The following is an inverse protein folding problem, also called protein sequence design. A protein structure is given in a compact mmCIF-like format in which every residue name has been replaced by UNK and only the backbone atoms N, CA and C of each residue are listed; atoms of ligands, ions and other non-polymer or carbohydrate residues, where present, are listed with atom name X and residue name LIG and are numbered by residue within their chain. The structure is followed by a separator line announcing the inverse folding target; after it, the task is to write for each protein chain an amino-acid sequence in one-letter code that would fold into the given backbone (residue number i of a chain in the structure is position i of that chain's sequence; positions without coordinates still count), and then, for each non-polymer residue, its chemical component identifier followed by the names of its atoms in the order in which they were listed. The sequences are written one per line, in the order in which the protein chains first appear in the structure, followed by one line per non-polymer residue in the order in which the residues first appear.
data_IF_026435461840
#
_entry.id   IF_026435461840
#
_cell.length_a   1.000
_cell.length_b   1.000
_cell.length_c   1.000
_cell.angle_alpha   90.00
_cell.angle_beta   90.00
_cell.angle_gamma   90.00
#
_symmetry.space_group_name_H-M   'P 1'
#
loop_
_entity.id
_entity.type
_entity.pdbx_description
1 polymer ?
#
# COMPACT_ATOMS: atom_id res chain seq x y z
N UNK A 1 24.24 11.42 -3.34
CA UNK A 1 23.48 11.67 -1.98
C UNK A 1 22.58 11.12 -1.98
N UNK A 2 21.65 10.81 -1.45
CA UNK A 2 20.14 10.48 -1.12
C UNK A 2 19.65 11.83 -0.88
N UNK A 3 18.18 11.25 -1.26
CA UNK A 3 17.49 12.55 -1.62
C UNK A 3 17.00 13.17 0.03
N UNK A 4 16.71 12.22 0.63
CA UNK A 4 16.24 12.77 2.25
C UNK A 4 18.12 13.84 2.56
N UNK A 5 19.53 13.34 2.16
CA UNK A 5 20.23 14.16 2.60
C UNK A 5 20.52 15.69 1.56
N UNK A 6 20.39 15.34 0.16
CA UNK A 6 19.77 16.67 -0.33
C UNK A 6 18.82 17.96 0.39
N UNK A 7 17.51 16.87 0.76
CA UNK A 7 17.02 17.90 1.15
C UNK A 7 16.52 18.46 2.62
N UNK A 8 17.93 17.97 3.84
CA UNK A 8 18.38 18.05 4.78
C UNK A 8 19.11 19.50 4.58
N UNK A 9 19.71 19.48 3.52
CA UNK A 9 20.35 20.67 2.83
C UNK A 9 19.77 21.65 2.36
N UNK A 10 18.69 22.26 2.14
CA UNK A 10 17.24 23.05 1.53
C UNK A 10 17.54 22.61 0.41
N UNK A 11 18.12 21.78 0.15
CA UNK A 11 17.55 22.12 -1.86
C UNK A 11 16.65 21.29 -2.37
N UNK A 12 16.14 21.48 -3.51
CA UNK A 12 14.74 21.27 -3.95
C UNK A 12 15.25 20.34 -5.38
N UNK A 13 15.07 19.12 -4.89
CA UNK A 13 15.37 18.23 -6.31
C UNK A 13 14.00 18.26 -7.49
N UNK A 14 14.90 17.94 -8.68
CA UNK A 14 14.05 17.64 -10.03
C UNK A 14 12.28 16.65 -9.50
N UNK A 15 12.47 15.77 -8.45
CA UNK A 15 11.56 14.85 -7.96
C UNK A 15 10.86 15.55 -7.47
N UNK A 16 11.13 16.40 -6.41
CA UNK A 16 10.23 17.14 -5.09
C UNK A 16 9.30 18.32 -6.15
N UNK A 17 10.12 19.05 -7.12
CA UNK A 17 9.37 19.53 -7.90
C UNK A 17 8.14 19.00 -8.79
N UNK A 18 8.87 17.98 -8.97
CA UNK A 18 7.56 16.85 -9.91
C UNK A 18 5.99 16.59 -8.86
N UNK A 19 6.79 15.82 -7.65
CA UNK A 19 5.67 15.43 -6.46
C UNK A 19 4.95 16.87 -6.31
N UNK A 20 5.53 18.04 -6.05
CA UNK A 20 4.71 19.20 -5.72
C UNK A 20 3.78 19.11 -6.40
N UNK A 21 3.77 19.51 -8.00
CA UNK A 21 3.35 19.95 -8.98
C UNK A 21 2.05 18.80 -9.18
N UNK A 22 2.44 17.81 -9.08
CA UNK A 22 1.24 16.38 -9.18
C UNK A 22 0.34 16.42 -8.16
N UNK A 23 0.97 16.58 -6.85
CA UNK A 23 0.12 17.10 -5.81
C UNK A 23 -0.59 18.44 -5.35
N UNK A 24 -0.05 19.83 -5.86
CA UNK A 24 -0.96 20.85 -5.84
C UNK A 24 -0.45 21.32 -4.41
N UNK A 25 0.70 21.38 -4.47
CA UNK A 25 1.42 21.99 -2.99
C UNK A 25 2.89 22.37 -3.63
N UNK A 26 3.45 23.22 -3.02
CA UNK A 26 4.85 24.23 -3.22
C UNK A 26 5.94 22.95 -2.78
N UNK A 27 7.10 23.13 -3.55
CA UNK A 27 8.12 22.47 -3.71
C UNK A 27 8.77 22.46 -2.47
N UNK A 28 9.02 23.35 -1.82
CA UNK A 28 9.21 23.48 -0.48
C UNK A 28 8.71 23.00 0.57
N UNK A 29 7.29 22.96 0.55
CA UNK A 29 6.31 22.18 1.31
C UNK A 29 6.96 20.56 1.33
N UNK A 30 7.10 19.70 -0.08
CA UNK A 30 7.89 18.44 -0.74
C UNK A 30 9.21 18.70 0.80
N UNK A 31 10.32 19.12 -0.08
CA UNK A 31 11.43 18.98 0.47
C UNK A 31 11.40 19.48 1.78
N UNK A 32 10.72 19.89 2.73
CA UNK A 32 10.46 20.31 4.45
C UNK A 32 9.71 18.81 4.97
N UNK A 33 8.97 18.25 4.32
CA UNK A 33 7.88 16.45 4.55
C UNK A 33 9.13 15.87 4.16
N UNK A 34 10.14 15.86 3.21
CA UNK A 34 11.27 14.92 3.13
C UNK A 34 12.03 14.97 3.96
N UNK A 35 12.56 16.12 4.41
CA UNK A 35 13.69 16.21 5.55
C UNK A 35 13.61 16.41 6.98
N UNK A 36 11.86 16.51 6.92
CA UNK A 36 11.33 16.16 8.48
C UNK A 36 10.81 14.71 8.65
N UNK A 37 11.07 13.98 7.18
CA UNK A 37 10.86 12.54 7.38
C UNK A 37 9.14 12.01 7.31
N UNK A 38 8.12 13.23 7.06
CA UNK A 38 7.12 12.68 6.93
C UNK A 38 6.49 12.62 5.60
N UNK A 39 7.30 12.79 4.44
CA UNK A 39 7.18 12.65 3.26
C UNK A 39 8.13 11.23 2.23
N UNK A 40 8.00 10.56 1.95
CA UNK A 40 8.90 10.12 1.46
C UNK A 40 8.87 9.82 -0.37
N UNK A 41 10.00 9.66 -1.23
CA UNK A 41 9.72 9.34 -2.33
C UNK A 41 10.30 8.10 -2.86
N UNK A 42 9.55 7.25 -2.55
CA UNK A 42 10.41 6.06 -3.91
C UNK A 42 10.66 6.40 -5.06
N UNK A 43 11.96 5.93 -5.17
CA UNK A 43 12.51 5.86 -6.64
C UNK A 43 13.95 5.41 -6.57
N UNK A 44 14.71 4.33 -6.29
CA UNK A 44 16.33 3.87 -6.77
C UNK A 44 16.83 4.93 -7.79
N UNK A 45 18.06 4.92 -7.23
CA UNK A 45 18.61 5.64 -8.45
C UNK A 45 18.57 5.06 -10.19
N UNK A 46 18.34 3.87 -10.05
CA UNK A 46 18.42 2.65 -11.02
C UNK A 46 17.18 3.12 -11.76
N UNK A 47 16.30 3.87 -11.61
CA UNK A 47 14.79 3.96 -11.54
C UNK A 47 14.43 5.11 -12.37
N UNK A 48 15.27 5.71 -13.05
CA UNK A 48 14.44 7.37 -13.72
C UNK A 48 14.01 7.12 -14.90
N UNK A 49 13.43 6.51 -15.44
CA UNK A 49 12.52 6.42 -16.06
C UNK A 49 10.50 6.18 -15.71
N UNK A 50 10.50 6.09 -14.30
CA UNK A 50 9.47 6.66 -13.71
C UNK A 50 8.97 7.85 -12.99
N UNK A 51 7.78 7.97 -12.97
CA UNK A 51 7.64 9.63 -12.58
C UNK A 51 7.70 9.36 -10.68
N UNK A 52 8.03 10.62 -10.05
CA UNK A 52 8.11 10.39 -8.77
C UNK A 52 7.00 10.43 -8.09
N UNK A 53 7.02 9.49 -7.08
CA UNK A 53 5.78 9.36 -6.43
C UNK A 53 6.30 9.65 -4.91
N UNK A 54 4.94 11.08 -4.42
CA UNK A 54 5.54 11.52 -2.71
C UNK A 54 4.35 10.79 -2.20
N UNK A 55 4.72 9.85 -1.14
CA UNK A 55 3.88 9.22 -0.02
C UNK A 55 3.91 10.07 1.40
N UNK A 56 2.92 10.86 1.48
CA UNK A 56 3.28 11.07 3.29
C UNK A 56 2.12 11.83 3.44
N UNK A 57 2.42 12.91 4.89
CA UNK A 57 1.81 13.86 5.05
C UNK A 57 0.81 15.48 4.07
N UNK A 58 -0.02 15.26 4.41
CA UNK A 58 -0.46 16.72 3.43
C UNK A 58 -0.62 16.06 1.34
N UNK A 59 -0.15 14.64 1.29
CA UNK A 59 -0.48 14.75 0.05
C UNK A 59 -1.38 13.50 0.03
N UNK A 60 -2.14 13.73 -1.29
CA UNK A 60 -3.50 12.34 -1.55
C UNK A 60 -2.95 11.04 -1.23
N UNK A 61 -3.56 10.48 -0.27
CA UNK A 61 -3.26 8.97 -0.12
C UNK A 61 -3.34 8.21 -1.03
N UNK A 62 -2.21 7.21 -0.88
CA UNK A 62 -2.09 6.29 -2.46
C UNK A 62 -2.35 5.21 -1.53
N UNK A 63 -2.47 4.29 -3.32
CA UNK A 63 -3.09 2.85 -3.12
C UNK A 63 -2.08 1.89 -4.10
N UNK A 64 -1.50 0.93 -2.77
CA UNK A 64 -0.71 -0.63 -3.30
C UNK A 64 -1.53 -1.50 -4.06
N UNK A 65 -0.67 -2.28 -4.58
CA UNK A 65 -1.65 -3.36 -5.37
C UNK A 65 -0.41 -4.24 -5.42
N UNK A 66 -0.69 -5.97 -4.69
CA UNK A 66 -0.17 -6.90 -4.46
C UNK A 66 0.10 -7.66 -5.50
N UNK A 67 1.07 -8.51 -6.22
CA UNK A 67 0.94 -9.46 -6.58
C UNK A 67 2.39 -10.03 -7.31
N UNK A 68 2.41 -11.30 -7.65
CA UNK A 68 3.22 -12.35 -7.27
C UNK A 68 3.06 -13.57 -7.63
N UNK A 69 4.24 -14.41 -8.02
CA UNK A 69 4.41 -16.00 -8.27
C UNK A 69 4.23 -16.88 -7.16
N UNK A 70 3.40 -17.36 -6.74
CA UNK A 70 2.90 -18.77 -5.73
C UNK A 70 2.86 -19.65 -6.06
N UNK A 71 2.90 -20.77 -6.30
CA UNK A 71 2.89 -22.35 -5.97
C UNK A 71 2.68 -22.77 -7.92
N UNK A 72 2.30 -23.98 -8.10
CA UNK A 72 2.31 -24.22 -9.72
C UNK A 72 1.11 -23.88 -10.42
N UNK A 73 0.74 -22.79 -9.98
CA UNK A 73 -0.69 -22.80 -11.16
C UNK A 73 -0.43 -21.00 -11.19
N UNK A 74 0.57 -20.28 -10.22
CA UNK A 74 1.04 -18.67 -10.69
C UNK A 74 1.63 -19.02 -12.12
N UNK A 75 1.71 -18.11 -13.24
CA UNK A 75 2.28 -18.43 -14.30
C UNK A 75 2.65 -16.91 -14.40
N UNK A 76 4.24 -16.50 -15.32
CA UNK A 76 4.47 -15.41 -16.03
C UNK A 76 3.26 -14.39 -16.51
N UNK A 77 2.94 -15.14 -17.52
CA UNK A 77 1.80 -14.42 -18.12
C UNK A 77 0.56 -13.63 -17.66
N UNK A 78 0.01 -14.61 -16.30
CA UNK A 78 -0.57 -14.28 -15.67
C UNK A 78 -0.64 -13.21 -14.26
N UNK A 79 0.35 -13.13 -14.04
CA UNK A 79 1.17 -12.32 -12.98
C UNK A 79 1.16 -10.48 -13.86
N UNK A 80 1.78 -10.51 -14.86
CA UNK A 80 1.77 -9.96 -15.60
C UNK A 80 0.32 -9.15 -16.39
N UNK A 81 -0.55 -10.00 -16.26
CA UNK A 81 -1.32 -9.51 -17.12
C UNK A 81 -2.13 -8.66 -15.19
N UNK A 82 -2.09 -9.56 -13.99
CA UNK A 82 -2.52 -8.77 -12.70
C UNK A 82 -1.66 -7.08 -12.54
N UNK A 83 -1.13 -7.26 -13.12
CA UNK A 83 0.12 -6.04 -12.81
C UNK A 83 -0.74 -5.05 -13.79
N UNK A 84 -1.09 -5.41 -15.13
CA UNK A 84 -1.87 -4.16 -16.31
C UNK A 84 -2.92 -4.24 -15.34
N UNK A 85 -3.70 -4.85 -15.06
CA UNK A 85 -4.55 -4.50 -14.63
C UNK A 85 -4.73 -3.79 -13.21
N UNK A 86 -4.14 -3.72 -11.97
CA UNK A 86 -3.66 -3.10 -11.10
C UNK A 86 -3.38 -1.40 -11.68
N UNK A 87 -2.32 -1.30 -12.68
CA UNK A 87 -2.08 -0.18 -13.40
C UNK A 87 -3.47 0.59 -13.62
N UNK A 88 -4.15 -0.12 -14.75
CA UNK A 88 -5.06 0.23 -15.46
C UNK A 88 -6.44 0.90 -14.53
N UNK A 89 -6.43 -0.16 -13.45
CA UNK A 89 -7.05 0.60 -11.99
C UNK A 89 -6.80 1.56 -11.56
N UNK A 90 -5.36 2.13 -11.88
CA UNK A 90 -4.82 3.58 -10.79
C UNK A 90 -4.84 3.05 -9.66
N UNK A 91 -3.39 2.16 -9.25
CA UNK A 91 -2.68 1.81 -8.23
C UNK A 91 -1.90 2.58 -8.51
N UNK A 92 -1.09 3.11 -7.10
CA UNK A 92 0.02 4.39 -7.30
C UNK A 92 1.55 3.60 -7.03
N UNK A 93 1.31 2.38 -6.88
CA UNK A 93 2.34 1.38 -6.38
C UNK A 93 2.06 -0.15 -6.29
N UNK A 94 3.07 -1.12 -6.82
CA UNK A 94 3.03 -2.82 -6.91
C UNK A 94 3.75 -2.64 -6.11
N UNK A 95 3.54 -3.69 -5.28
CA UNK A 95 4.72 -4.67 -4.23
C UNK A 95 4.55 -6.08 -5.06
N UNK A 96 5.80 -6.78 -5.58
CA UNK A 96 6.14 -8.07 -5.83
C UNK A 96 6.29 -8.97 -4.61
N UNK A 97 5.32 -9.91 -4.37
CA UNK A 97 5.56 -10.63 -3.29
C UNK A 97 5.66 -12.25 -3.76
N UNK A 98 6.36 -12.20 -4.53
CA UNK A 98 6.63 -13.86 -5.38
C UNK A 98 7.73 -14.68 -4.48
N UNK A 99 7.34 -15.90 -3.99
CA UNK A 99 7.95 -17.05 -2.92
C UNK A 99 8.07 -18.28 -3.81
N UNK A 100 8.09 -17.97 -5.34
CA UNK A 100 8.35 -19.48 -6.30
C UNK A 100 8.56 -18.97 -7.53
N UNK A 101 8.94 -20.09 -8.26
CA UNK A 101 9.62 -20.19 -9.31
C UNK A 101 10.92 -18.80 -9.87
N UNK A 102 10.62 -18.43 -10.96
CA UNK A 102 11.89 -17.22 -11.05
C UNK A 102 11.73 -15.59 -10.89
N UNK A 103 12.04 -15.47 -9.55
CA UNK A 103 11.77 -14.75 -8.86
C UNK A 103 12.43 -13.33 -9.64
N UNK A 104 13.75 -13.45 -9.61
CA UNK A 104 14.48 -12.97 -10.48
C UNK A 104 14.20 -12.17 -11.73
N UNK A 105 13.47 -12.96 -12.68
CA UNK A 105 12.87 -12.42 -13.73
C UNK A 105 11.58 -11.63 -13.62
N UNK A 106 10.82 -12.54 -12.48
CA UNK A 106 9.43 -11.74 -12.75
C UNK A 106 9.46 -10.53 -11.59
N UNK A 107 10.75 -9.85 -10.81
CA UNK A 107 10.90 -9.07 -10.53
C UNK A 107 11.35 -7.82 -11.87
N UNK A 108 12.13 -8.01 -12.49
CA UNK A 108 12.83 -7.54 -13.87
C UNK A 108 11.22 -7.17 -14.68
N UNK A 109 11.03 -8.28 -14.84
CA UNK A 109 9.46 -7.82 -15.47
C UNK A 109 8.25 -7.36 -14.77
N UNK A 110 8.50 -6.96 -13.56
CA UNK A 110 7.72 -6.19 -12.88
C UNK A 110 8.23 -4.63 -12.70
N UNK A 111 9.24 -4.10 -12.80
CA UNK A 111 10.04 -3.31 -13.05
C UNK A 111 10.12 -2.35 -14.31
N UNK A 112 10.19 -3.65 -15.62
CA UNK A 112 9.83 -2.86 -16.69
C UNK A 112 8.62 -2.59 -17.05
N UNK A 113 7.78 -3.80 -16.68
CA UNK A 113 6.52 -2.92 -17.34
C UNK A 113 5.43 -2.23 -16.65
N UNK A 114 5.64 -1.76 -15.22
CA UNK A 114 5.19 -0.48 -14.31
C UNK A 114 5.61 0.84 -14.86
N UNK A 115 5.10 1.68 -14.61
CA UNK A 115 5.46 3.10 -14.87
C UNK A 115 5.62 3.62 -13.07
N UNK A 116 5.12 2.92 -12.71
CA UNK A 116 4.77 3.21 -10.88
C UNK A 116 5.87 2.47 -10.21
N UNK A 117 6.09 3.16 -9.44
CA UNK A 117 7.20 2.34 -8.06
C UNK A 117 6.89 1.10 -7.46
N UNK A 118 7.69 0.00 -7.34
CA UNK A 118 7.92 -0.99 -7.10
C UNK A 118 8.64 -1.34 -6.40
N UNK A 119 7.78 -2.11 -5.01
CA UNK A 119 8.52 -2.29 -3.90
C UNK A 119 8.32 -3.62 -3.87
N UNK A 120 9.67 -4.59 -2.99
CA UNK A 120 9.70 -6.41 -2.53
C UNK A 120 9.87 -6.57 -1.34
N UNK A 121 9.81 -8.03 -1.13
CA UNK A 121 9.75 -8.46 0.38
C UNK A 121 11.38 -9.21 0.11
N UNK A 122 12.22 -8.51 0.38
CA UNK A 122 14.14 -9.42 0.47
C UNK A 122 13.86 -10.64 0.73
N UNK A 123 13.04 -11.11 2.17
CA UNK A 123 13.06 -12.15 2.94
C UNK A 123 12.33 -13.32 2.44
N UNK A 124 11.58 -12.92 1.55
CA UNK A 124 10.72 -14.12 0.62
C UNK A 124 11.47 -15.11 -0.29
N UNK A 125 12.37 -14.05 -0.79
CA UNK A 125 13.07 -14.94 -1.92
C UNK A 125 14.08 -15.66 -1.12
N UNK A 126 14.69 -14.94 -0.30
CA UNK A 126 15.96 -15.21 0.35
C UNK A 126 15.48 -16.56 1.07
N UNK A 127 14.29 -16.69 1.79
CA UNK A 127 13.86 -18.26 2.54
C UNK A 127 13.43 -19.34 1.52
N UNK A 128 12.94 -18.36 0.12
CA UNK A 128 12.69 -19.39 -0.97
C UNK A 128 14.13 -20.34 -1.18
N UNK A 129 14.61 -19.84 -1.65
CA UNK A 129 16.50 -19.93 -2.29
C UNK A 129 16.31 -20.49 -1.03
N UNK A 130 16.72 -20.90 0.34
CA UNK A 130 17.51 -21.47 1.30
C UNK A 130 16.29 -22.90 1.51
N UNK A 131 15.17 -22.76 0.96
CA UNK A 131 14.47 -24.06 1.24
C UNK A 131 14.46 -25.05 -0.13
N UNK A 132 15.08 -24.04 -0.99
CA UNK A 132 15.23 -24.84 -2.59
C UNK A 132 16.70 -25.48 -2.17
N UNK A 133 17.99 -24.64 -1.84
CA UNK A 133 19.12 -25.10 -1.58
C UNK A 133 19.22 -26.08 -0.54
N UNK A 134 18.63 -25.86 0.82
CA UNK A 134 18.92 -26.36 1.77
C UNK A 134 17.79 -27.25 2.55
N UNK A 135 16.70 -27.63 1.53
CA UNK A 135 15.55 -28.43 2.50
C UNK A 135 14.38 -27.94 3.24
N UNK A 136 14.99 -26.82 4.09
CA UNK A 136 14.26 -26.33 4.80
C UNK A 136 14.73 -24.41 5.18
N UNK A 137 14.13 -23.69 4.54
CA UNK A 137 14.08 -21.99 4.58
C UNK A 137 14.64 -21.50 6.31
N UNK A 138 14.69 -22.50 7.20
CA UNK A 138 14.64 -21.89 8.32
C UNK A 138 16.81 -22.37 8.69
N UNK A 139 16.94 -22.78 7.89
CA UNK A 139 18.77 -22.87 7.33
C UNK A 139 19.01 -21.60 6.83
N UNK A 140 18.24 -20.82 5.99
CA UNK A 140 18.83 -19.53 5.15
C UNK A 140 20.49 -19.00 5.69
N UNK A 141 21.58 -18.53 5.30
CA UNK A 141 22.49 -17.86 5.87
C UNK A 141 22.13 -16.10 6.16
N UNK A 142 22.75 -15.64 7.19
CA UNK A 142 22.59 -14.39 6.80
C UNK A 142 23.18 -13.41 5.85
N UNK A 143 24.31 -14.14 5.07
CA UNK A 143 24.70 -13.74 4.45
C UNK A 143 23.57 -13.66 2.92
N UNK A 144 23.11 -14.94 2.36
CA UNK A 144 22.43 -14.98 1.44
C UNK A 144 21.34 -13.87 1.51
N UNK A 145 20.85 -13.59 2.71
CA UNK A 145 19.19 -12.54 2.75
C UNK A 145 20.16 -10.98 2.43
N UNK A 146 21.45 -10.71 2.82
CA UNK A 146 22.18 -9.66 2.70
C UNK A 146 22.38 -9.33 1.06
N UNK A 147 22.80 -10.39 0.43
CA UNK A 147 23.13 -11.02 -1.11
C UNK A 147 21.71 -10.45 -1.55
N UNK A 148 20.57 -11.08 -1.20
CA UNK A 148 19.05 -10.71 -1.96
C UNK A 148 18.75 -9.28 -1.46
N UNK A 149 18.72 -8.86 -0.66
CA UNK A 149 18.76 -7.74 -0.59
C UNK A 149 19.63 -6.93 -1.07
N UNK A 150 20.45 -7.00 -1.77
CA UNK A 150 21.37 -5.96 -2.46
C UNK A 150 21.33 -6.17 -4.23
N UNK A 151 20.79 -7.49 -4.23
CA UNK A 151 20.37 -7.80 -5.57
C UNK A 151 19.07 -7.26 -5.73
N UNK A 152 17.97 -7.01 -4.83
CA UNK A 152 16.87 -6.40 -4.84
C UNK A 152 17.03 -4.41 -5.75
N UNK A 153 17.54 -3.97 -4.58
CA UNK A 153 18.20 -2.80 -4.23
C UNK A 153 19.17 -2.84 -5.98
N UNK A 154 20.06 -3.60 -6.78
CA UNK A 154 20.69 -3.58 -7.57
C UNK A 154 19.68 -3.67 -9.02
N UNK A 155 18.55 -4.38 -8.98
CA UNK A 155 17.51 -4.50 -10.07
C UNK A 155 16.99 -3.11 -10.37
N UNK A 156 16.83 -2.37 -8.98
CA UNK A 156 15.64 -0.95 -9.08
C UNK A 156 15.06 -1.18 -8.31
N UNK A 157 14.76 -1.95 -7.33
CA UNK A 157 13.69 -1.65 -6.26
C UNK A 157 13.61 -0.59 -5.77
N UNK A 158 11.99 0.35 -5.88
CA UNK A 158 12.06 1.55 -5.06
C UNK A 158 12.02 1.43 -3.54
N UNK A 159 11.10 0.57 -2.39
CA UNK A 159 11.14 0.23 -1.66
C UNK A 159 11.44 -1.00 -1.20
N UNK A 160 12.21 -1.53 0.02
CA UNK A 160 12.26 -2.93 0.09
C UNK A 160 11.16 -2.90 1.87
N UNK A 161 10.39 -3.80 1.26
CA UNK A 161 9.59 -4.39 2.63
C UNK A 161 10.46 -5.21 3.72
N UNK A 162 10.69 -5.12 5.17
CA UNK A 162 12.03 -5.43 5.47
C UNK A 162 11.33 -5.72 7.21
N UNK A 163 11.10 -6.94 7.85
CA UNK A 163 10.63 -6.98 9.09
C UNK A 163 12.33 -6.94 10.11
N UNK A 164 12.54 -5.55 10.29
CA UNK A 164 13.56 -5.03 10.93
C UNK A 164 13.28 -5.28 12.33
N UNK A 165 11.98 -4.61 13.00
CA UNK A 165 11.23 -4.71 14.38
C UNK A 165 11.37 -5.84 15.09
N UNK A 166 11.29 -7.47 14.27
CA UNK A 166 10.22 -8.63 15.36
C UNK A 166 11.40 -8.58 15.95
N UNK A 167 11.61 -8.80 16.93
CA UNK A 167 13.29 -9.66 18.36
C UNK A 167 12.53 -10.51 18.84
N UNK A 168 13.35 -11.08 19.47
CA UNK A 168 13.30 -12.94 20.40
C UNK A 168 12.31 -12.47 21.51
N UNK A 169 12.66 -11.36 22.54
CA UNK A 169 11.60 -10.52 23.17
C UNK A 169 10.05 -10.16 22.70
N UNK A 170 10.28 -10.05 21.78
CA UNK A 170 8.35 -9.53 20.92
C UNK A 170 7.76 -11.57 20.84
N UNK A 171 8.90 -12.21 20.32
CA UNK A 171 8.57 -13.61 20.49
C UNK A 171 8.10 -13.85 21.53
N UNK A 172 8.91 -14.22 22.22
CA UNK A 172 8.43 -14.90 23.57
C UNK A 172 7.41 -14.27 23.92
N UNK A 173 7.29 -12.69 24.38
CA UNK A 173 5.63 -11.86 24.84
C UNK A 173 4.43 -12.68 23.53
N UNK A 174 4.39 -12.96 22.50
CA UNK A 174 3.44 -13.27 21.79
C UNK A 174 2.89 -15.01 22.21
N UNK A 175 4.18 -15.41 22.49
CA UNK A 175 4.01 -17.11 23.07
C UNK A 175 3.45 -16.92 24.31
N UNK A 176 3.93 -15.73 24.97
CA UNK A 176 2.93 -15.89 26.73
C UNK A 176 1.57 -15.68 26.69
N UNK A 177 1.34 -14.45 25.83
CA UNK A 177 0.32 -13.84 25.71
C UNK A 177 -1.09 -14.58 24.97
N UNK A 178 -0.83 -15.54 24.27
CA UNK A 178 -1.63 -16.68 23.56
C UNK A 178 -2.35 -15.57 22.75
N UNK A 179 -2.40 -15.46 21.55
CA UNK A 179 -3.15 -14.67 20.30
C UNK A 179 -3.90 -15.99 19.94
N UNK A 180 -5.26 -15.18 19.37
CA UNK A 180 -5.91 -16.32 18.83
C UNK A 180 -5.23 -17.06 17.69
N UNK A 181 -5.03 -16.01 16.60
CA UNK A 181 -3.81 -16.16 15.49
C UNK A 181 -2.92 -15.68 15.98
N UNK A 182 -1.11 -16.92 16.05
CA UNK A 182 -0.37 -16.76 16.61
C UNK A 182 0.35 -16.03 15.78
N UNK A 183 0.91 -15.74 14.71
CA UNK A 183 1.59 -15.07 13.76
C UNK A 183 1.11 -14.99 12.14
N UNK A 184 0.46 -14.03 11.42
CA UNK A 184 -0.28 -14.08 10.33
C UNK A 184 0.63 -13.42 9.07
N UNK A 185 1.93 -13.01 9.39
CA UNK A 185 2.80 -12.07 8.62
C UNK A 185 4.00 -13.76 7.73
N UNK A 186 4.09 -13.82 6.41
CA UNK A 186 4.09 -14.76 5.63
C UNK A 186 5.83 -14.79 6.41
N UNK A 187 6.50 -12.89 5.92
CA UNK A 187 7.80 -12.98 6.14
C UNK A 187 8.00 -13.49 7.64
N UNK A 188 7.14 -12.45 8.86
CA UNK A 188 7.56 -12.92 9.99
C UNK A 188 7.70 -14.05 10.68
N UNK A 189 6.59 -14.73 10.16
CA UNK A 189 6.43 -15.72 10.57
C UNK A 189 8.08 -16.64 9.61
N UNK A 190 8.52 -16.73 8.89
CA UNK A 190 9.37 -17.38 8.35
C UNK A 190 10.53 -17.18 9.45
N UNK A 191 10.92 -15.75 9.43
CA UNK A 191 11.93 -15.24 10.34
C UNK A 191 11.64 -15.54 12.06
N UNK A 192 10.59 -15.86 12.50
CA UNK A 192 10.52 -16.29 13.68
C UNK A 192 11.26 -17.80 13.90
N UNK A 193 10.39 -18.65 12.56
CA UNK A 193 10.95 -19.71 12.70
C UNK A 193 12.45 -19.90 12.57
N UNK A 194 13.30 -18.93 11.81
CA UNK A 194 14.55 -18.69 11.81
C UNK A 194 15.53 -18.46 13.08
N UNK A 195 14.51 -17.81 13.74
CA UNK A 195 14.95 -16.86 15.18
C UNK A 195 15.05 -18.13 16.00
N UNK A 196 13.97 -18.76 15.83
CA UNK A 196 13.63 -20.22 16.98
C UNK A 196 15.18 -21.32 16.59
N UNK A 197 14.63 -21.94 15.43
CA UNK A 197 16.26 -22.35 14.92
C UNK A 197 17.32 -22.28 15.14
N UNK A 198 17.78 -21.20 14.79
CA UNK A 198 19.34 -20.41 15.16
C UNK A 198 19.31 -20.34 16.80
N UNK A 199 18.51 -19.85 17.68
CA UNK A 199 18.69 -19.59 18.79
C UNK A 199 19.29 -18.31 18.77
N UNK A 200 18.62 -17.24 17.68
CA UNK A 200 19.41 -15.77 17.49
C UNK A 200 18.71 -14.97 17.41
N UNK A 201 18.85 -13.82 17.50
CA UNK A 201 18.06 -12.70 17.21
C UNK A 201 18.10 -12.26 15.94
N UNK A 202 17.13 -11.77 15.46
CA UNK A 202 16.71 -10.75 14.06
C UNK A 202 17.73 -10.69 13.06
N UNK A 203 18.52 -11.17 12.35
CA UNK A 203 19.77 -10.93 11.48
C UNK A 203 19.56 -9.32 11.02
N UNK A 204 18.34 -9.08 10.93
CA UNK A 204 18.03 -7.84 10.25
C UNK A 204 17.47 -6.37 11.17
N UNK A 205 17.68 -7.19 12.37
CA UNK A 205 17.86 -6.01 13.63
C UNK A 205 19.29 -6.33 14.46
N UNK A 206 19.89 -6.93 13.96
CA UNK A 206 21.39 -7.53 14.65
C UNK A 206 22.12 -6.43 13.96
N UNK A 207 21.92 -6.32 12.70
CA UNK A 207 22.40 -5.85 11.61
C UNK A 207 21.95 -4.94 10.84
N UNK A 208 21.38 -4.07 11.63
CA UNK A 208 20.51 -3.07 10.98
C UNK A 208 21.50 -1.72 10.38
N UNK A 209 22.57 -2.05 10.09
CA UNK A 209 23.52 -0.60 9.84
C UNK A 209 23.76 -1.00 8.31
N UNK A 210 23.93 -2.32 8.00
CA UNK A 210 24.17 -3.10 6.60
C UNK A 210 23.05 -2.81 5.64
N UNK A 211 21.61 -3.29 6.43
CA UNK A 211 20.29 -2.68 5.82
C UNK A 211 20.57 -1.41 5.08
N UNK A 212 20.92 -0.15 6.53
CA UNK A 212 20.87 1.29 6.30
C UNK A 212 21.98 1.81 4.82
N UNK A 213 23.14 0.89 4.92
CA UNK A 213 24.45 1.01 3.99
C UNK A 213 23.65 0.75 2.43
N UNK A 214 23.19 -0.62 1.91
CA UNK A 214 22.31 -0.79 1.29
C UNK A 214 21.46 -0.04 0.46
N UNK A 215 20.66 0.65 1.46
CA UNK A 215 19.37 1.48 1.51
C UNK A 215 19.66 2.83 0.69
N UNK A 216 21.14 3.42 1.61
CA UNK A 216 21.53 4.46 1.56
C UNK A 216 22.33 4.52 0.00
N UNK A 217 23.03 3.34 -0.18
CA UNK A 217 23.76 3.24 -1.99
C UNK A 217 22.80 3.39 -3.52
N UNK A 218 21.76 3.00 -2.89
CA UNK A 218 20.61 2.85 -3.89
C UNK A 218 20.03 4.27 -3.65
N UNK A 219 19.78 4.49 -2.71
CA UNK A 219 18.49 5.59 -2.63
C UNK A 219 16.93 4.86 -2.16
N UNK A 220 17.02 3.77 -2.32
CA UNK A 220 16.19 3.18 -1.87
C UNK A 220 15.50 3.15 -0.60
N UNK A 221 14.02 3.13 -0.36
CA UNK A 221 13.22 3.54 0.49
C UNK A 221 12.92 2.32 0.98
N UNK A 222 13.01 2.38 2.68
CA UNK A 222 12.89 1.51 3.71
C UNK A 222 11.40 1.22 3.93
N UNK A 223 10.77 0.26 3.92
CA UNK A 223 9.73 -0.01 4.60
C UNK A 223 10.21 -0.64 5.65
N UNK A 224 9.62 -0.29 6.84
CA UNK A 224 9.68 -1.27 8.13
C UNK A 224 8.33 -1.94 7.81
N UNK A 225 8.30 -3.47 7.74
CA UNK A 225 7.15 -4.08 7.99
C UNK A 225 7.12 -4.85 9.21
N UNK A 226 6.00 -5.06 9.96
CA UNK A 226 4.98 -5.60 10.61
C UNK A 226 4.79 -7.11 10.93
N UNK A 227 6.12 -7.37 11.77
CA UNK A 227 5.95 -9.29 11.50
C UNK A 227 4.64 -9.49 12.75
N UNK A 228 4.43 -8.55 13.83
CA UNK A 228 3.76 -8.88 14.92
C UNK A 228 1.97 -8.07 14.64
N UNK A 229 1.85 -8.16 13.22
CA UNK A 229 0.38 -7.65 13.15
C UNK A 229 -1.04 -8.43 13.34
N UNK A 230 -1.87 -8.08 13.89
CA UNK A 230 -3.20 -9.07 14.06
C UNK A 230 -3.60 -9.58 12.91
N UNK A 231 -4.04 -10.81 13.33
CA UNK A 231 -4.56 -11.49 11.80
C UNK A 231 -5.81 -11.54 12.04
N UNK A 232 -6.46 -11.23 13.56
CA UNK A 232 -7.89 -11.17 13.75
C UNK A 232 -8.29 -9.94 14.62
N UNK A 233 -9.67 -9.52 15.01
CA UNK A 233 -9.71 -8.67 15.71
C UNK A 233 -9.43 -8.39 17.09
N UNK A 234 -9.08 -9.96 17.88
CA UNK A 234 -9.08 -10.16 18.96
C UNK A 234 -7.57 -9.81 19.12
N UNK A 235 -6.44 -9.89 18.50
CA UNK A 235 -5.49 -9.68 18.76
C UNK A 235 -5.08 -8.61 17.99
N UNK A 236 -5.88 -7.46 18.02
CA UNK A 236 -5.68 -6.11 17.89
C UNK A 236 -5.20 -5.52 19.02
N UNK A 237 -3.79 -4.62 18.49
CA UNK A 237 -3.58 -3.47 20.17
C UNK A 237 -3.24 -4.08 21.19
N UNK A 238 -2.66 -5.71 21.06
CA UNK A 238 -1.83 -6.45 22.22
C UNK A 238 -0.71 -5.64 22.50
N UNK A 239 0.31 -6.46 23.37
CA UNK A 239 1.15 -6.38 23.35
C UNK A 239 1.81 -6.60 22.83
N UNK A 240 2.21 -8.19 21.89
CA UNK A 240 2.97 -8.03 20.89
C UNK A 240 3.30 -6.52 20.19
N UNK A 241 2.46 -6.49 19.12
CA UNK A 241 2.01 -5.48 18.21
C UNK A 241 2.58 -4.32 18.67
N UNK A 242 2.36 -3.95 19.92
CA UNK A 242 2.73 -2.62 20.52
C UNK A 242 4.02 -2.95 20.65
N UNK A 243 4.73 -3.47 21.54
CA UNK A 243 5.84 -3.88 21.45
C UNK A 243 6.59 -3.66 20.37
N UNK A 244 6.01 -4.17 19.23
CA UNK A 244 6.95 -4.47 18.06
C UNK A 244 6.85 -2.95 17.55
N UNK A 245 5.89 -2.18 17.69
CA UNK A 245 5.95 -0.75 16.60
C UNK A 245 6.24 0.22 17.64
N UNK A 246 7.15 0.07 18.76
CA UNK A 246 7.96 0.49 20.06
C UNK A 246 9.50 0.38 18.99
N UNK A 247 9.75 -0.59 18.63
CA UNK A 247 11.50 -1.08 18.23
C UNK A 247 11.12 -0.36 16.90
N UNK A 248 9.80 -0.36 16.23
CA UNK A 248 10.16 0.57 14.85
C UNK A 248 10.26 1.90 15.08
N UNK A 249 9.86 2.59 15.95
CA UNK A 249 10.17 4.28 16.09
C UNK A 249 11.69 4.15 16.31
N UNK A 250 12.16 3.40 16.82
CA UNK A 250 13.16 3.45 17.12
C UNK A 250 14.66 3.56 15.97
N UNK A 251 14.19 2.18 15.18
CA UNK A 251 14.75 2.03 13.62
C UNK A 251 14.25 3.21 13.04
N UNK A 252 13.13 3.81 12.77
CA UNK A 252 13.00 5.10 12.07
C UNK A 252 13.65 6.04 12.25
N UNK A 253 14.42 6.54 13.36
CA UNK A 253 15.20 7.63 14.06
C UNK A 253 16.56 7.10 13.67
N UNK A 254 17.18 5.91 13.42
CA UNK A 254 18.19 5.34 13.01
C UNK A 254 18.65 5.45 11.74
N UNK A 255 17.37 5.41 10.95
CA UNK A 255 17.49 5.26 9.48
C UNK A 255 17.58 6.91 9.01
N UNK A 256 16.58 7.51 9.41
CA UNK A 256 16.51 8.91 8.88
C UNK A 256 18.12 9.62 9.44
N UNK A 257 18.83 9.56 10.44
CA UNK A 257 20.20 9.82 10.87
C UNK A 257 21.28 9.21 10.32
N UNK A 258 20.91 8.23 9.64
CA UNK A 258 21.82 7.47 8.30
C UNK A 258 21.48 8.14 6.52
N UNK A 259 20.33 8.87 6.55
CA UNK A 259 19.57 9.51 5.61
C UNK A 259 19.09 8.97 4.80
N UNK A 260 18.33 7.87 5.02
CA UNK A 260 17.62 6.89 4.14
C UNK A 260 16.37 7.35 4.62
N UNK A 261 15.82 7.64 3.29
CA UNK A 261 13.87 7.67 3.34
C UNK A 261 13.45 6.46 4.29
N UNK A 262 12.19 6.62 5.00
CA UNK A 262 11.24 5.16 5.95
C UNK A 262 10.31 5.77 5.79
N UNK A 263 9.48 4.47 5.56
CA UNK A 263 8.20 4.48 5.97
C UNK A 263 7.72 3.41 6.82
N UNK A 264 6.59 2.62 7.34
CA UNK A 264 6.42 1.78 8.31
C UNK A 264 5.28 1.05 8.01
N UNK A 265 5.08 0.02 7.94
CA UNK A 265 4.42 -0.64 7.65
C UNK A 265 3.40 -1.00 8.89
N UNK A 266 1.61 -0.92 8.85
CA UNK A 266 0.72 -1.25 9.28
C UNK A 266 -0.21 -2.52 9.53
N UNK A 267 -1.18 -2.75 10.18
CA UNK A 267 -1.48 -3.86 10.69
C UNK A 267 -2.85 -4.09 9.61
N UNK A 268 -3.38 -6.04 9.81
CA UNK A 268 -3.97 -6.26 9.10
C UNK A 268 -5.86 -5.84 9.50
N UNK A 269 -5.83 -6.75 10.73
CA UNK A 269 -6.92 -6.55 11.31
C UNK A 269 -6.86 -6.39 12.69
N UNK A 270 -7.83 -4.63 12.50
CA UNK A 270 -8.38 -4.04 13.59
C UNK A 270 -10.02 -3.56 13.62
N UNK A 271 -10.34 -3.59 14.49
CA UNK A 271 -11.66 -3.58 14.90
C UNK A 271 -12.36 -1.68 15.14
N UNK A 272 -13.51 -1.42 14.45
CA UNK A 272 -13.43 -0.42 13.78
C UNK A 272 -12.70 0.74 14.76
N UNK A 273 -13.50 0.63 16.27
CA UNK A 273 -13.60 1.29 16.97
C UNK A 273 -11.78 1.53 17.63
N UNK A 274 -11.21 0.70 17.26
CA UNK A 274 -9.53 0.87 17.66
C UNK A 274 -8.37 2.08 16.31
N UNK A 275 -9.25 1.44 15.28
CA UNK A 275 -8.48 2.34 14.08
C UNK A 275 -8.13 3.45 14.55
N UNK A 276 -8.21 4.83 14.77
CA UNK A 276 -7.48 5.91 15.18
C UNK A 276 -6.91 6.00 16.14
N UNK A 277 -6.55 4.71 17.24
CA UNK A 277 -6.12 4.76 18.07
C UNK A 277 -4.70 4.47 17.60
N UNK A 278 -4.60 3.19 17.08
CA UNK A 278 -3.60 2.38 16.40
C UNK A 278 -2.97 3.81 15.40
N UNK A 279 -3.34 4.27 14.43
CA UNK A 279 -2.68 5.14 13.62
C UNK A 279 -2.10 6.27 13.94
N UNK A 280 -2.39 6.95 15.45
CA UNK A 280 -2.40 8.02 16.08
C UNK A 280 -0.62 7.34 17.31
N UNK A 281 -0.98 6.25 17.88
CA UNK A 281 0.32 6.34 18.17
C UNK A 281 1.47 5.53 16.96
N UNK A 282 0.92 4.97 15.95
CA UNK A 282 1.57 4.92 14.85
C UNK A 282 2.75 5.95 14.84
N UNK A 283 2.17 7.43 14.60
CA UNK A 283 2.72 8.40 14.28
C UNK A 283 3.45 9.28 15.50
N UNK A 284 3.23 9.01 16.73
CA UNK A 284 3.58 9.11 17.65
C UNK A 284 4.83 8.46 17.82
N UNK A 285 4.96 7.35 18.04
CA UNK A 285 6.29 6.59 18.06
C UNK A 285 7.55 6.75 16.96
N UNK A 286 7.01 6.47 15.67
CA UNK A 286 7.49 7.08 14.67
C UNK A 286 7.63 8.20 13.71
N UNK A 287 7.79 8.98 15.08
CA UNK A 287 7.93 10.50 14.44
C UNK A 287 7.69 10.65 13.49
N UNK A 288 6.07 10.39 13.04
CA UNK A 288 5.51 11.22 11.91
C UNK A 288 5.73 10.29 10.72
N UNK A 289 6.61 9.53 10.77
CA UNK A 289 6.99 8.49 9.74
C UNK A 289 5.51 8.25 8.63
N UNK A 290 5.70 8.50 7.16
CA UNK A 290 4.16 7.51 5.98
C UNK A 290 4.15 6.11 6.75
N UNK A 291 2.69 6.05 7.12
CA UNK A 291 2.24 5.03 7.36
C UNK A 291 1.33 3.93 6.23
N UNK A 292 1.83 2.47 6.49
CA UNK A 292 1.56 2.17 4.80
C UNK A 292 0.55 0.95 5.52
N UNK A 293 -0.75 1.01 5.56
CA UNK A 293 -1.63 -0.12 6.70
C UNK A 293 -2.13 -0.93 5.53
N UNK A 294 -2.66 -2.11 5.65
CA UNK A 294 -3.02 -3.58 4.78
C UNK A 294 -4.54 -3.85 5.11
N UNK A 295 -5.41 -2.80 4.13
CA UNK A 295 -6.50 -2.55 4.93
C UNK A 295 -7.18 -1.36 5.43
N UNK A 296 -6.93 -1.76 6.87
CA UNK A 296 -7.41 -2.83 7.74
C UNK A 296 -8.86 -3.52 7.32
N UNK A 297 -8.72 -4.82 7.64
CA UNK A 297 -9.93 -5.75 8.05
C UNK A 297 -10.26 -5.30 9.03
N UNK A 298 -11.55 -5.17 8.96
CA UNK A 298 -12.75 -4.28 10.27
C UNK A 298 -13.53 -5.20 10.92
N UNK A 299 -13.90 -6.82 10.52
CA UNK A 299 -14.64 -7.83 10.87
C UNK A 299 -13.98 -8.93 10.10
N UNK A 300 -14.17 -10.06 10.78
CA UNK A 300 -13.56 -11.34 10.65
C UNK A 300 -14.72 -12.54 9.83
N UNK A 301 -15.42 -11.74 9.74
CA UNK A 301 -17.12 -12.58 9.38
C UNK A 301 -17.26 -12.23 8.08
N UNK A 302 -15.76 -11.81 7.51
CA UNK A 302 -16.88 -11.45 5.57
C UNK A 302 -15.87 -11.99 4.52
N UNK A 303 -15.42 -13.31 5.14
CA UNK A 303 -14.44 -13.85 4.06
C UNK A 303 -14.99 -13.99 2.69
N UNK A 304 -14.51 -13.48 1.59
CA UNK A 304 -14.83 -13.38 0.34
C UNK A 304 -15.27 -12.35 -0.34
N UNK A 305 -15.37 -10.98 0.97
CA UNK A 305 -15.98 -9.80 1.14
C UNK A 305 -14.98 -9.18 1.86
N UNK A 306 -13.98 -9.57 2.09
CA UNK A 306 -12.49 -8.57 2.83
C UNK A 306 -12.59 -7.52 2.18
N UNK A 307 -11.87 -7.56 0.51
CA UNK A 307 -11.93 -5.87 0.07
C UNK A 307 -13.10 -4.61 0.60
N UNK A 308 -14.27 -5.56 0.77
CA UNK A 308 -14.98 -4.46 1.67
C UNK A 308 -14.40 -3.75 3.08
N UNK A 309 -14.20 -4.75 3.98
CA UNK A 309 -14.07 -4.45 5.03
C UNK A 309 -12.95 -3.92 5.20
N UNK A 310 -12.46 -3.97 4.40
CA UNK A 310 -10.57 -3.31 4.20
C UNK A 310 -10.61 -2.15 3.95
N UNK A 311 -11.80 -1.63 2.96
CA UNK A 311 -11.82 -0.32 2.34
C UNK A 311 -12.61 0.56 3.58
N UNK A 312 -13.32 -0.01 4.13
CA UNK A 312 -14.32 0.28 5.75
C UNK A 312 -12.75 1.26 6.36
N UNK A 313 -11.99 -0.33 7.12
CA UNK A 313 -10.99 0.00 7.60
C UNK A 313 -9.76 1.10 6.97
N UNK A 314 -9.46 0.87 5.92
CA UNK A 314 -8.87 2.06 5.06
C UNK A 314 -9.27 3.70 5.10
N UNK A 315 -10.38 3.43 4.60
CA UNK A 315 -10.82 5.22 4.75
C UNK A 315 -10.62 5.98 5.68
N UNK A 316 -10.74 4.84 7.41
CA UNK A 316 -11.53 5.73 8.44
C UNK A 316 -9.51 5.64 9.06
N UNK A 317 -8.83 4.91 8.84
CA UNK A 317 -7.24 4.75 8.94
C UNK A 317 -6.53 5.90 8.16
N UNK A 318 -6.67 5.85 6.53
CA UNK A 318 -6.38 6.94 5.85
C UNK A 318 -6.76 8.53 7.22
N UNK A 319 -8.26 8.77 6.87
CA UNK A 319 -8.84 9.96 7.60
C UNK A 319 -8.29 9.94 8.92
N UNK A 320 -7.72 9.15 9.33
CA UNK A 320 -6.60 9.44 10.58
C UNK A 320 -5.55 9.39 10.47
N UNK A 321 -4.75 9.96 9.23
CA UNK A 321 -3.29 9.99 9.06
C UNK A 321 -2.58 8.99 8.47
N UNK A 322 -3.29 7.56 7.94
CA UNK A 322 -2.56 6.68 7.19
C UNK A 322 -2.29 7.27 5.76
N UNK A 323 -0.60 7.39 4.88
CA UNK A 323 -0.96 7.96 3.90
C UNK A 323 -1.10 6.80 2.61
N UNK A 324 -0.68 5.14 2.61
CA UNK A 324 -0.76 4.51 2.36
C UNK A 324 -1.37 3.56 2.06
N UNK A 325 -2.47 3.29 1.34
CA UNK A 325 -3.12 1.93 1.33
C UNK A 325 -2.87 0.65 0.80
N UNK A 326 -2.76 -0.49 1.46
CA UNK A 326 -2.02 -1.94 0.75
C UNK A 326 -3.72 -2.13 0.44
N UNK A 327 -4.02 -2.60 -0.89
CA UNK A 327 -5.03 -3.02 -1.30
C UNK A 327 -5.62 -4.51 -0.99
N UNK A 328 -6.47 -4.76 -0.55
CA UNK A 328 -7.03 -6.11 -0.08
C UNK A 328 -7.68 -7.25 -1.39
N UNK A 329 -8.08 -7.84 -1.69
CA UNK A 329 -9.06 -8.35 -2.51
C UNK A 329 -10.16 -9.32 -2.10
N UNK A 330 -11.14 -9.18 -2.84
CA UNK A 330 -12.35 -10.89 -2.49
C UNK A 330 -11.65 -12.01 -2.25
N UNK A 331 -10.35 -12.27 -2.42
CA UNK A 331 -9.67 -13.60 -2.64
C UNK A 331 -9.13 -13.51 -1.34
N UNK A 332 -8.87 -12.69 -0.26
CA UNK A 332 -7.98 -12.57 0.88
C UNK A 332 -8.73 -13.93 2.13
N UNK A 333 -8.09 -14.30 2.44
CA UNK A 333 -7.89 -15.43 3.32
C UNK A 333 -8.48 -17.03 3.04
N UNK A 334 -8.80 -16.86 1.35
CA UNK A 334 -9.64 -17.95 0.77
C UNK A 334 -8.94 -18.46 -0.13
N UNK A 335 -7.93 -17.71 -1.31
CA UNK A 335 -6.97 -18.44 -2.04
C UNK A 335 -6.31 -17.05 -2.97
N UNK A 336 -5.62 -17.38 -4.05
CA UNK A 336 -5.36 -16.68 -5.16
C UNK A 336 -5.78 -15.40 -5.72
N UNK A 337 -5.66 -14.11 -6.06
CA UNK A 337 -7.22 -13.16 -6.65
C UNK A 337 -6.64 -13.81 -8.10
N UNK A 338 -7.52 -13.80 -9.08
CA UNK A 338 -7.53 -13.54 -10.30
C UNK A 338 -7.42 -11.64 -11.01
N UNK A 339 -7.27 -11.49 -11.88
CA UNK A 339 -6.99 -9.90 -12.71
C UNK A 339 -8.32 -8.99 -12.10
N UNK A 340 -9.95 -9.84 -12.01
CA UNK A 340 -10.95 -8.70 -11.84
C UNK A 340 -10.71 -8.58 -10.45
N UNK A 341 -10.67 -9.78 -9.66
CA UNK A 341 -10.34 -9.22 -8.05
C UNK A 341 -9.51 -8.75 -7.80
N UNK A 342 -7.82 -8.29 -8.22
CA UNK A 342 -7.29 -7.37 -8.20
C UNK A 342 -7.57 -6.34 -8.88
N UNK A 343 -8.47 -6.06 -10.03
CA UNK A 343 -8.89 -4.75 -10.54
C UNK A 343 -9.96 -4.02 -9.35
N UNK A 344 -10.72 -5.10 -8.82
CA UNK A 344 -12.12 -5.07 -8.19
C UNK A 344 -11.20 -4.29 -6.39
N UNK A 345 -10.20 -5.15 -5.85
CA UNK A 345 -9.78 -4.40 -4.92
C UNK A 345 -8.56 -3.38 -4.41
N UNK A 346 -8.19 -2.74 -6.15
CA UNK A 346 -7.50 -1.58 -6.08
C UNK A 346 -8.48 -0.61 -6.13
N UNK A 347 -9.46 -0.51 -6.82
CA UNK A 347 -10.57 0.14 -6.90
C UNK A 347 -11.32 0.46 -5.76
N UNK A 348 -11.12 -0.83 -4.76
CA UNK A 348 -12.43 -0.29 -3.56
C UNK A 348 -11.05 0.50 -2.61
N UNK A 349 -9.71 0.22 -2.51
CA UNK A 349 -8.81 0.98 -2.03
C UNK A 349 -8.39 2.34 -2.16
N UNK A 350 -8.91 2.78 -3.80
CA UNK A 350 -8.68 3.97 -4.52
C UNK A 350 -10.22 4.74 -3.49
N UNK A 351 -11.22 3.90 -3.60
CA UNK A 351 -12.56 4.58 -3.13
C UNK A 351 -11.96 5.02 -1.15
N UNK A 352 -11.25 4.28 -1.08
CA UNK A 352 -11.33 4.38 0.57
C UNK A 352 -10.26 5.72 0.85
N UNK A 353 -9.00 5.50 -0.24
CA UNK A 353 -8.14 6.84 -0.20
C UNK A 353 -9.10 7.71 -0.63
N UNK A 354 -9.93 8.04 -1.48
CA UNK A 354 -10.66 9.50 -2.16
C UNK A 354 -11.66 9.90 -0.89
N UNK A 355 -12.49 8.63 -0.29
CA UNK A 355 -13.08 9.31 0.70
C UNK A 355 -12.75 9.86 2.11
N UNK A 356 -11.49 9.38 1.77
CA UNK A 356 -10.48 10.08 3.31
C UNK A 356 -9.75 11.66 2.85
N UNK A 357 -9.63 11.58 1.68
CA UNK A 357 -8.84 12.63 1.10
C UNK A 357 -10.03 13.79 1.90
N UNK A 358 -11.40 13.56 1.02
CA UNK A 358 -12.31 14.28 1.20
C UNK A 358 -12.28 14.71 2.57
N UNK A 359 -12.70 14.09 3.78
CA UNK A 359 -12.65 13.64 5.06
C UNK A 359 -11.40 14.87 5.59
N UNK A 360 -10.83 15.12 5.11
CA UNK A 360 -9.50 15.57 5.57
C UNK A 360 -9.56 16.92 4.65
N UNK A 361 -10.35 17.21 3.92
CA UNK A 361 -10.47 18.16 3.22
C UNK A 361 -8.95 18.80 2.28
N UNK A 362 -8.67 17.78 1.71
CA UNK A 362 -7.60 18.04 0.55
C UNK A 362 -7.61 19.06 -0.73
N UNK A 363 -7.01 20.02 -0.96
CA UNK A 363 -7.32 20.07 -2.35
C UNK A 363 -7.76 19.57 -3.05
N UNK A 364 -8.22 20.34 -4.00
CA UNK A 364 -8.97 19.65 -5.38
C UNK A 364 -9.86 18.23 -5.20
N UNK A 365 -10.18 17.53 -3.91
CA UNK A 365 -10.59 16.07 -3.66
C UNK A 365 -12.21 16.18 -4.07
N UNK A 366 -12.71 17.45 -2.99
CA UNK A 366 -14.16 17.90 -3.25
C UNK A 366 -15.11 18.32 -4.66
N UNK A 367 -13.83 19.39 -4.95
CA UNK A 367 -14.16 19.98 -6.63
C UNK A 367 -14.23 18.09 -7.64
N UNK A 368 -13.68 17.16 -7.33
CA UNK A 368 -14.12 15.94 -8.35
C UNK A 368 -15.64 15.51 -8.21
N UNK A 369 -15.96 15.00 -7.10
CA UNK A 369 -17.19 14.91 -6.28
C UNK A 369 -18.19 16.09 -7.03
N UNK A 370 -17.66 17.39 -6.74
CA UNK A 370 -18.87 18.45 -7.26
C UNK A 370 -18.51 18.06 -9.46
N UNK A 371 -18.01 18.11 -9.84
CA UNK A 371 -17.88 17.91 -11.31
C UNK A 371 -18.63 16.68 -11.82
N UNK A 372 -18.61 15.16 -11.10
CA UNK A 372 -19.53 14.08 -11.39
C UNK A 372 -20.92 14.14 -11.17
N UNK A 373 -21.14 15.50 -9.61
CA UNK A 373 -22.48 15.48 -9.30
C UNK A 373 -23.09 16.53 -10.33
N UNK A 374 -22.30 17.68 -10.99
CA UNK A 374 -23.02 18.33 -11.88
C UNK A 374 -23.02 17.62 -12.98
N UNK A 375 -22.15 16.71 -13.39
CA UNK A 375 -22.44 16.25 -15.01
C UNK A 375 -23.69 15.15 -14.68
N UNK A 376 -23.97 14.60 -13.23
CA UNK A 376 -25.00 13.51 -12.98
C UNK A 376 -25.96 14.53 -12.77
N UNK A 377 -26.19 15.88 -12.14
CA UNK A 377 -27.36 17.14 -12.59
C UNK A 377 -27.89 16.75 -13.73
N UNK A 378 -27.17 17.31 -14.68
CA UNK A 378 -27.24 17.52 -16.01
C UNK A 378 -27.41 16.46 -17.20
N UNK A 379 -27.45 14.90 -16.44
CA UNK A 379 -27.37 13.56 -17.00
C UNK A 379 -26.36 13.67 -18.29
N UNK A 380 -25.07 14.50 -18.43
CA UNK A 380 -24.22 14.31 -19.45
C UNK A 380 -23.66 12.87 -18.94
N UNK A 381 -24.05 11.72 -19.20
CA UNK A 381 -23.40 10.64 -19.00
C UNK A 381 -21.87 10.69 -18.93
N UNK A 382 -21.55 11.07 -20.70
CA UNK A 382 -19.99 11.16 -21.07
C UNK A 382 -19.11 11.81 -19.42
N UNK A 383 -19.46 12.69 -19.58
CA UNK A 383 -18.92 13.36 -18.14
C UNK A 383 -18.80 12.89 -17.24
N UNK A 384 -20.20 12.20 -17.05
CA UNK A 384 -20.17 11.73 -15.20
C UNK A 384 -19.50 10.26 -15.63
N UNK A 385 -19.20 9.80 -16.56
CA UNK A 385 -18.07 8.56 -16.73
C UNK A 385 -17.06 8.94 -16.71
N UNK A 386 -16.68 10.03 -17.97
CA UNK A 386 -15.61 10.27 -17.52
C UNK A 386 -14.75 10.40 -16.25
N UNK A 387 -15.53 10.89 -15.57
CA UNK A 387 -15.07 11.40 -14.44
C UNK A 387 -15.36 10.51 -13.18
N UNK A 388 -15.59 9.43 -13.98
CA UNK A 388 -15.95 8.20 -12.72
C UNK A 388 -14.70 7.85 -12.11
N UNK A 389 -14.36 7.36 -10.76
CA UNK A 389 -12.89 6.58 -10.86
C UNK A 389 -12.27 5.42 -11.27
N UNK A 390 -13.66 4.92 -12.16
CA UNK A 390 -13.15 3.77 -12.54
C UNK A 390 -14.37 3.70 -13.80
N UNK A 391 -13.87 4.62 -15.42
CA UNK A 391 -14.84 5.31 -16.36
C UNK A 391 -15.18 4.05 -17.04
N UNK A 392 -14.38 3.04 -17.15
CA UNK A 392 -14.18 1.74 -18.41
C UNK A 392 -15.20 0.76 -17.36
N UNK A 393 -15.27 0.40 -16.01
CA UNK A 393 -16.24 -0.14 -15.67
C UNK A 393 -17.40 0.82 -15.53
N UNK A 394 -18.03 1.76 -15.09
CA UNK A 394 -18.83 2.90 -15.49
C UNK A 394 -19.63 2.35 -17.02
N UNK A 395 -18.68 2.79 -17.93
CA UNK A 395 -19.19 2.47 -19.30
C UNK A 395 -20.01 1.06 -19.73
N UNK A 396 -18.93 0.26 -18.83
CA UNK A 396 -19.70 -1.24 -19.17
C UNK A 396 -21.08 -1.37 -18.54
N UNK A 397 -21.10 -1.03 -17.51
CA UNK A 397 -22.79 -1.57 -16.79
C UNK A 397 -23.67 -0.33 -17.66
N UNK A 398 -23.41 1.05 -17.45
CA UNK A 398 -24.24 1.63 -18.46
C UNK A 398 -24.73 1.22 -20.20
N UNK A 399 -23.80 0.32 -20.60
CA UNK A 399 -24.29 -0.02 -22.46
C UNK A 399 -24.82 -1.59 -21.29
N UNK A 400 -24.70 -2.17 -20.54
CA UNK A 400 -25.52 -3.47 -20.42
C UNK A 400 -26.60 -2.97 -20.17
N UNK A 401 -26.93 -2.19 -18.26
CA UNK A 401 -28.06 -1.99 -17.84
C UNK A 401 -28.95 -0.73 -18.59
N UNK A 402 -29.10 -0.40 -19.31
CA UNK A 402 -29.57 1.09 -19.97
C UNK A 402 -30.04 0.51 -21.33
N UNK A 403 -31.30 1.07 -21.72
CA UNK A 403 -31.97 0.91 -23.26
C UNK A 403 -31.76 2.01 -23.56
N UNK A 404 -31.20 2.45 -25.09
CA UNK A 404 -30.81 3.48 -25.28
C UNK A 404 -32.20 4.64 -25.41
N UNK A 405 -33.49 4.08 -25.15
CA UNK A 405 -34.78 4.51 -25.36
C UNK A 405 -35.04 5.72 -23.92
N UNK A 406 -34.19 5.31 -23.04
CA UNK A 406 -34.53 6.17 -21.72
C UNK A 406 -33.51 7.37 -21.88
N UNK A 407 -33.64 8.59 -21.79
CA UNK A 407 -33.43 9.78 -21.46
C UNK A 407 -32.46 9.24 -19.98
N UNK A 408 -33.00 9.00 -18.94
CA UNK A 408 -33.09 7.79 -17.76
C UNK A 408 -32.33 7.22 -17.56
N UNK A 409 -31.23 7.04 -16.39
CA UNK A 409 -31.05 5.49 -15.73
C UNK A 409 -32.56 4.36 -16.21
N UNK A 410 -31.64 3.40 -16.20
CA UNK A 410 -32.94 2.29 -15.85
C UNK A 410 -33.50 2.22 -14.67
N UNK A 411 -33.16 2.31 -13.45
CA UNK A 411 -33.31 2.63 -12.07
C UNK A 411 -34.93 3.07 -12.12
N UNK A 412 -34.98 4.35 -12.82
CA UNK A 412 -36.53 5.28 -12.87
C UNK A 412 -36.94 5.63 -14.32
N UNK A 413 -36.34 5.10 -15.15
CA UNK A 413 -36.68 4.93 -16.50
C UNK A 413 -37.72 6.85 -16.94
N UNK A 414 -38.85 6.41 -16.64
CA UNK A 414 -39.24 7.84 -17.46
C UNK A 414 -39.65 8.87 -15.98
N UNK A 415 -39.76 8.03 -14.90
CA UNK A 415 -40.16 8.58 -13.98
C UNK A 415 -38.72 9.29 -13.19
N UNK A 416 -37.84 9.68 -14.22
CA UNK A 416 -36.38 10.15 -13.06
C UNK A 416 -36.15 11.56 -12.53
N UNK A 417 -36.35 11.42 -10.84
CA UNK A 417 -36.84 12.12 -10.03
C UNK A 417 -36.19 14.01 -9.96
N UNK A 418 -35.07 13.66 -10.63
CA UNK A 418 -34.01 14.73 -10.75
C UNK A 418 -34.95 15.51 -12.43
N UNK A 419 -35.74 14.66 -13.28
CA UNK A 419 -36.16 15.43 -14.29
C UNK A 419 -37.96 16.40 -13.65
N UNK A 420 -38.37 15.31 -12.90
CA UNK A 420 -39.70 15.69 -12.89
C UNK A 420 -39.57 17.45 -11.48
N UNK A 421 -38.55 16.92 -10.09
CA UNK A 421 -38.30 17.91 -9.63
C UNK A 421 -38.02 19.42 -10.64
N UNK A 422 -37.15 18.97 -11.19
CA UNK A 422 -36.66 19.97 -12.10
C UNK A 422 -37.90 21.06 -12.72
N UNK A 423 -38.86 19.92 -13.69
CA UNK A 423 -40.41 20.56 -14.42
C UNK A 423 -40.90 21.07 -13.19
N UNK A 424 -41.39 20.74 -11.88
CA UNK A 424 -41.68 21.56 -10.87
C UNK A 424 -41.12 23.04 -10.47
N UNK A 425 -40.03 22.44 -10.39
CA UNK A 425 -39.20 23.86 -9.80
C UNK A 425 -38.76 24.54 -11.00
N UNK A 426 -38.94 25.08 -12.10
CA UNK A 426 -38.99 25.85 -13.11
C UNK A 426 -37.48 25.83 -13.21
N UNK A 427 -36.29 25.01 -12.42
CA UNK A 427 -34.99 25.30 -13.14
C UNK A 427 -34.81 24.69 -14.09
N UNK A 428 -33.55 25.43 -14.55
CA UNK A 428 -33.14 24.74 -16.29
C UNK A 428 -33.24 23.09 -16.21
N UNK A 429 -33.83 23.13 -16.83
CA UNK A 429 -34.33 21.34 -17.21
C UNK A 429 -33.18 20.55 -17.73
N UNK A 430 -32.41 19.73 -16.56
CA UNK A 430 -31.24 18.65 -17.04
C UNK A 430 -32.03 17.26 -17.53
N UNK A 431 -31.67 17.63 -18.71
CA UNK A 431 -32.31 16.68 -19.78
C UNK A 431 -30.72 15.19 -19.94
N UNK A 432 -32.27 14.51 -19.97
CA UNK A 432 -31.53 12.85 -18.69
C UNK A 432 -31.42 12.14 -20.21
#
# INVERSE_FOLDING_TARGET
MTRLGRALKGEITPEMNKVASMEGVSPEFVRDGVAGGTIVIPRNIRRNNIAPLGIGTGLRTKVSASVGLYGRKATFSSELAKIRAAVEAGTDAIMDLSVSGDIDAMRREALTLTPKPVGTLPLYQAMAEAGEKYGSSAKMKVEELFEVIERHAADGIDFLALHCGTTMDIVDRAKKEGRIDPLVSYGGSHLIGWMLYHQAENPLYTYYDRVLEIARRYDVTVSLADGMRPGCLADSLDGAQVQELVVLGELVRRAREAGVQIMVKGPGHVPLNQLKATVTLQKSLCKGAPYFVFGPVVTDVAAGYDHISAAIGGAISAWAGAEFLCYVTASEHLGLPDVDQVREGVVAARIAAHAADLARGLPGAAEWDLKISQARKVLDWKKQIDFALDPERARKLRKERSNDASEGCAMCGKYCAMKMVSEYLGTARQTC
#
